data_IF_689760152719
#
_entry.id   IF_689760152719
#
_cell.length_a   1.000
_cell.length_b   1.000
_cell.length_c   1.000
_cell.angle_alpha   90.00
_cell.angle_beta   90.00
_cell.angle_gamma   90.00
#
_symmetry.space_group_name_H-M   'P 1'
#
loop_
_entity.id
_entity.type
_entity.pdbx_description
1 polymer ?
#
# COMPACT_ATOMS: atom_id res chain seq x y z
N UNK A 1 14.36 -12.85 -11.19
CA UNK A 1 12.46 -12.75 -10.79
C UNK A 1 12.94 -13.69 -9.77
N UNK A 2 12.62 -13.31 -8.19
CA UNK A 2 11.99 -13.25 -6.79
C UNK A 2 11.21 -13.32 -6.34
N UNK A 3 10.80 -14.67 -5.67
CA UNK A 3 9.02 -15.02 -5.27
C UNK A 3 9.31 -14.73 -3.62
N UNK A 4 8.87 -14.25 -3.20
CA UNK A 4 7.89 -13.75 -1.68
C UNK A 4 7.30 -14.22 -1.38
N UNK A 5 6.72 -14.76 -0.21
CA UNK A 5 5.61 -15.70 0.40
C UNK A 5 5.59 -14.69 2.47
N UNK A 6 4.13 -13.96 1.93
CA UNK A 6 3.92 -13.33 3.18
C UNK A 6 2.37 -13.30 4.07
N UNK A 7 1.55 -13.35 4.93
CA UNK A 7 0.56 -13.50 5.23
C UNK A 7 -0.31 -12.80 4.25
N UNK A 8 -1.42 -13.29 3.96
CA UNK A 8 -2.41 -12.61 3.42
C UNK A 8 -3.45 -12.15 4.34
N UNK A 9 -3.77 -10.66 4.29
CA UNK A 9 -4.68 -10.09 5.42
C UNK A 9 -5.94 -9.58 4.50
N UNK A 10 -5.73 -9.17 3.14
CA UNK A 10 -6.71 -9.23 2.08
C UNK A 10 -6.80 -9.99 1.07
N UNK A 11 -7.57 -10.57 0.65
CA UNK A 11 -6.48 -11.93 -0.96
C UNK A 11 -6.76 -10.96 -1.83
N UNK A 12 -6.20 -10.95 -2.75
CA UNK A 12 -6.87 -10.72 -4.26
C UNK A 12 -5.30 -10.88 -5.03
N UNK A 13 -5.07 -11.05 -6.59
CA UNK A 13 -4.48 -10.47 -7.45
C UNK A 13 -4.21 -9.41 -8.20
N UNK A 14 -3.23 -9.11 -8.36
CA UNK A 14 -3.01 -7.90 -9.14
C UNK A 14 -1.61 -7.62 -9.62
N UNK A 15 -1.22 -7.36 -10.99
CA UNK A 15 -0.05 -6.97 -11.47
C UNK A 15 -0.07 -5.25 -11.57
N UNK A 16 1.49 -4.49 -10.69
CA UNK A 16 1.87 -3.06 -10.70
C UNK A 16 2.85 -2.99 -10.69
N UNK A 17 3.57 -1.61 -10.84
CA UNK A 17 4.86 -1.05 -10.35
C UNK A 17 5.12 -1.02 -8.94
N UNK A 18 6.27 -0.95 -8.75
CA UNK A 18 6.61 -1.24 -7.19
C UNK A 18 6.68 0.31 -7.21
N UNK A 19 6.01 0.80 -5.94
CA UNK A 19 6.70 2.42 -5.02
C UNK A 19 7.29 1.78 -4.03
N UNK A 20 7.80 2.57 -3.67
CA UNK A 20 9.06 1.59 -2.56
C UNK A 20 9.21 2.66 -1.57
N UNK A 21 8.92 2.42 -0.16
CA UNK A 21 9.66 3.24 0.79
C UNK A 21 10.23 2.49 1.67
N UNK A 22 11.11 2.79 2.74
CA UNK A 22 12.05 2.29 3.32
C UNK A 22 11.58 3.05 5.31
N UNK A 23 10.95 4.12 4.87
CA UNK A 23 9.95 5.20 5.91
C UNK A 23 9.04 4.42 6.50
N UNK A 24 8.51 4.66 7.72
CA UNK A 24 7.17 4.61 8.25
C UNK A 24 6.25 5.51 7.33
N UNK A 25 5.46 5.06 6.69
CA UNK A 25 4.22 5.53 6.33
C UNK A 25 3.09 6.16 6.58
N UNK A 26 3.14 7.38 6.75
CA UNK A 26 2.05 8.32 7.41
C UNK A 26 0.76 8.17 6.47
N UNK A 27 0.12 7.55 6.67
CA UNK A 27 -1.23 7.41 6.18
C UNK A 27 -2.18 8.58 5.61
N UNK A 28 -2.63 9.51 6.83
CA UNK A 28 -2.93 10.95 6.83
C UNK A 28 -2.25 11.91 5.85
N UNK A 29 -0.93 11.81 6.44
CA UNK A 29 -0.05 12.73 5.80
C UNK A 29 -0.09 12.41 4.05
N UNK A 30 -0.48 11.06 4.03
CA UNK A 30 0.16 10.78 2.09
C UNK A 30 -1.06 10.97 1.42
N UNK A 31 -2.12 10.47 1.88
CA UNK A 31 -3.23 10.91 1.25
C UNK A 31 -4.50 11.98 1.49
N UNK A 32 -3.99 12.91 2.40
CA UNK A 32 -4.66 13.93 2.78
C UNK A 32 -5.59 15.35 1.71
N UNK A 33 -4.14 15.39 0.89
CA UNK A 33 -4.71 16.59 0.17
C UNK A 33 -4.76 15.76 -1.30
N UNK A 34 -4.99 15.09 -1.68
CA UNK A 34 -5.60 13.77 -2.60
C UNK A 34 -6.47 13.95 -2.38
N UNK A 35 -7.41 13.24 -1.27
CA UNK A 35 -8.85 13.15 -1.19
C UNK A 35 -9.82 14.71 -1.07
N UNK A 36 -8.91 15.93 -0.09
CA UNK A 36 -9.28 17.39 -0.37
C UNK A 36 -9.42 17.50 -1.64
N UNK A 37 -8.14 17.88 -2.36
CA UNK A 37 -8.45 18.63 -3.41
C UNK A 37 -8.86 18.09 -4.92
N UNK A 38 -9.05 16.55 -4.78
CA UNK A 38 -9.85 15.48 -6.04
C UNK A 38 -8.20 15.54 -7.03
N UNK A 39 -7.39 15.15 -6.29
CA UNK A 39 -6.04 14.49 -7.28
C UNK A 39 -6.10 13.14 -6.88
N UNK A 40 -6.72 12.55 -8.60
CA UNK A 40 -7.08 11.16 -9.00
C UNK A 40 -5.73 10.34 -8.97
N UNK A 41 -4.63 11.01 -9.09
CA UNK A 41 -3.24 10.22 -9.74
C UNK A 41 -2.57 9.47 -7.75
N UNK A 42 -3.39 11.18 -6.64
CA UNK A 42 -2.59 10.24 -5.17
C UNK A 42 -1.50 10.51 -5.16
N UNK A 43 -1.36 11.89 -5.56
CA UNK A 43 0.66 12.03 -4.95
C UNK A 43 0.78 11.83 -3.37
N UNK A 44 1.75 11.26 -3.26
CA UNK A 44 1.96 11.49 -1.78
C UNK A 44 2.15 12.80 -0.95
N UNK A 45 1.56 13.30 0.33
CA UNK A 45 1.58 14.36 0.39
C UNK A 45 2.20 14.58 1.79
N UNK A 46 2.92 13.74 1.79
CA UNK A 46 4.31 13.41 3.39
C UNK A 46 5.38 14.38 3.10
N UNK A 47 5.66 15.20 3.08
CA UNK A 47 6.81 15.93 3.60
C UNK A 47 7.67 15.65 4.21
N UNK A 48 7.70 14.56 4.96
CA UNK A 48 8.64 13.99 5.83
C UNK A 48 8.88 12.56 5.32
N UNK A 49 8.48 11.93 4.04
CA UNK A 49 8.78 10.35 3.63
C UNK A 49 9.47 10.99 2.24
N UNK A 50 10.87 11.18 2.20
CA UNK A 50 11.41 11.66 0.88
C UNK A 50 11.61 10.74 -0.56
N UNK A 51 11.20 9.13 -0.06
CA UNK A 51 10.70 7.84 -1.01
C UNK A 51 9.61 8.35 -1.74
N UNK A 52 8.59 9.22 -1.09
CA UNK A 52 7.36 9.00 -1.75
C UNK A 52 6.98 10.34 -2.30
N UNK A 53 7.61 11.50 -1.36
CA UNK A 53 7.04 12.84 -1.85
C UNK A 53 6.61 13.01 -2.97
N UNK A 54 5.44 13.51 -3.57
CA UNK A 54 5.15 13.94 -4.90
C UNK A 54 4.99 12.95 -5.54
N UNK A 55 4.96 12.08 -5.42
CA UNK A 55 5.09 10.45 -6.05
C UNK A 55 3.67 10.19 -6.43
N UNK A 56 2.70 9.61 -7.47
CA UNK A 56 1.54 9.60 -7.75
C UNK A 56 1.53 7.66 -7.26
N UNK A 57 0.31 7.33 -6.37
CA UNK A 57 0.19 6.22 -5.02
C UNK A 57 -0.38 5.22 -6.02
N UNK A 58 -1.86 6.00 -6.81
CA UNK A 58 -2.43 5.47 -7.37
C UNK A 58 -2.20 4.39 -8.67
N UNK A 59 -2.50 2.97 -7.97
CA UNK A 59 -2.52 1.89 -9.19
C UNK A 59 -0.98 1.04 -8.91
N UNK A 60 -0.08 1.73 -7.72
CA UNK A 60 1.20 1.24 -7.92
C UNK A 60 1.07 -0.15 -6.95
N UNK A 61 1.74 -0.99 -6.77
CA UNK A 61 2.56 -1.93 -5.63
C UNK A 61 3.33 -1.48 -4.69
N UNK A 62 2.23 -0.77 -3.46
CA UNK A 62 3.06 -0.12 -2.16
C UNK A 62 3.48 -0.95 -1.56
N UNK A 63 5.25 -0.72 -1.44
CA UNK A 63 6.17 -1.60 -0.67
C UNK A 63 6.58 -1.08 0.72
N UNK A 64 6.15 -1.05 1.70
CA UNK A 64 6.12 -0.21 3.45
C UNK A 64 6.93 -0.99 4.11
N UNK A 65 7.73 -0.58 5.09
CA UNK A 65 7.93 -1.54 6.55
C UNK A 65 6.33 -1.14 7.05
N UNK A 66 5.85 -0.19 7.72
CA UNK A 66 4.81 -0.29 8.38
C UNK A 66 4.10 1.32 8.21
N UNK A 67 2.77 1.19 9.12
CA UNK A 67 2.18 2.58 8.95
C UNK A 67 2.86 3.37 10.50
N UNK A 68 2.74 4.53 9.80
CA UNK A 68 2.88 5.59 11.28
C UNK A 68 2.10 6.55 11.68
N UNK A 69 1.49 7.47 12.18
CA UNK A 69 0.99 8.51 12.54
C UNK A 69 -0.10 8.12 13.14
N UNK A 70 -1.28 9.53 12.80
CA UNK A 70 -2.85 9.25 13.30
C UNK A 70 -3.34 7.51 13.19
N UNK A 71 -4.59 8.16 14.15
CA UNK A 71 -5.17 6.81 14.91
C UNK A 71 -6.28 6.79 13.41
N UNK A 72 -6.71 8.22 12.72
CA UNK A 72 -7.52 7.83 11.27
C UNK A 72 -6.88 6.84 10.05
N UNK A 73 -5.32 6.48 10.52
CA UNK A 73 -5.33 5.85 9.04
C UNK A 73 -6.05 4.90 8.52
N UNK A 74 -6.86 4.12 9.50
CA UNK A 74 -7.41 3.35 8.60
C UNK A 74 -8.83 3.86 7.93
N UNK A 75 -9.11 4.66 8.39
CA UNK A 75 -10.37 5.32 7.85
C UNK A 75 -9.93 6.28 6.54
N UNK A 76 -8.75 6.67 6.31
CA UNK A 76 -7.87 7.39 5.28
C UNK A 76 -8.03 6.28 4.18
N UNK A 77 -7.58 4.90 4.74
CA UNK A 77 -6.74 4.01 3.47
C UNK A 77 -8.69 3.34 2.75
N UNK A 78 -9.90 3.85 3.82
CA UNK A 78 -10.69 3.28 3.49
C UNK A 78 -11.09 4.15 2.55
N UNK A 79 -10.86 5.41 2.83
CA UNK A 79 -11.88 6.42 1.71
C UNK A 79 -10.98 6.86 0.60
N UNK A 80 -9.93 6.38 0.51
CA UNK A 80 -9.21 6.49 -0.56
C UNK A 80 -9.49 5.47 -1.38
N UNK A 81 -9.66 3.77 -0.93
CA UNK A 81 -9.80 2.28 -1.54
C UNK A 81 -11.49 3.15 -2.05
N UNK A 82 -12.38 3.38 -1.23
CA UNK A 82 -13.72 3.91 -2.00
C UNK A 82 -14.20 5.11 -2.76
N UNK A 83 -12.94 5.96 -3.07
CA UNK A 83 -12.86 6.90 -3.99
C UNK A 83 -11.93 6.22 -5.05
N UNK A 84 -11.30 5.41 -5.40
CA UNK A 84 -10.63 4.57 -6.57
C UNK A 84 -9.06 5.50 -6.41
N UNK A 85 -8.72 5.40 -5.41
CA UNK A 85 -7.40 7.06 -5.44
C UNK A 85 -6.33 5.93 -4.46
N UNK A 86 -6.87 4.64 -4.77
CA UNK A 86 -5.84 3.85 -3.36
C UNK A 86 -4.22 3.25 -4.15
N UNK A 87 -3.72 2.51 -3.60
CA UNK A 87 -2.51 1.62 -4.46
C UNK A 87 -3.10 0.74 -4.95
N UNK A 88 -2.71 -0.36 -6.23
CA UNK A 88 -3.30 -1.58 -6.27
C UNK A 88 -3.38 -2.65 -5.33
N UNK A 89 -2.23 -2.89 -4.56
CA UNK A 89 -1.86 -3.54 -3.83
C UNK A 89 -0.98 -2.89 -2.35
N UNK A 90 -1.13 -2.89 -1.19
CA UNK A 90 0.04 -2.69 -0.02
C UNK A 90 0.84 -4.13 0.23
N UNK A 91 1.84 -4.03 0.48
CA UNK A 91 3.20 -5.20 0.59
C UNK A 91 3.66 -4.39 2.17
N UNK A 92 3.52 -5.04 3.33
CA UNK A 92 4.59 -4.92 4.09
C UNK A 92 5.72 -5.76 4.39
N UNK A 93 6.83 -5.08 4.70
CA UNK A 93 7.61 -6.45 5.24
C UNK A 93 7.57 -6.82 6.85
N UNK A 94 7.11 -5.73 7.30
CA UNK A 94 6.90 -6.42 9.14
C UNK A 94 5.38 -6.63 8.95
N UNK A 95 4.54 -6.99 10.50
CA UNK A 95 3.52 -7.07 10.56
C UNK A 95 2.62 -5.73 10.26
N UNK A 96 1.36 -5.49 9.62
CA UNK A 96 0.53 -4.65 9.67
C UNK A 96 -0.65 -4.00 11.14
N UNK A 97 -0.43 -3.15 11.28
CA UNK A 97 -1.00 -2.71 12.39
C UNK A 97 -2.62 -2.84 12.19
N UNK A 98 -3.08 -2.46 13.65
CA UNK A 98 -4.84 -3.30 13.35
C UNK A 98 -5.72 -1.98 12.69
N UNK A 99 -5.47 -1.06 13.00
CA UNK A 99 -5.73 0.47 12.31
C UNK A 99 -5.68 0.54 10.27
N UNK A 100 -4.51 0.06 9.94
CA UNK A 100 -4.58 -0.16 8.55
C UNK A 100 -4.87 -1.89 7.76
N UNK A 101 -5.00 -2.47 8.98
CA UNK A 101 -5.45 -3.65 8.50
C UNK A 101 -7.21 -3.64 8.59
N UNK A 102 -7.70 -2.96 9.41
CA UNK A 102 -9.49 -2.79 9.47
C UNK A 102 -9.61 -1.97 8.20
N UNK A 103 -8.86 -0.85 7.68
CA UNK A 103 -9.37 -0.32 6.68
C UNK A 103 -9.43 -0.89 5.51
N UNK A 104 -8.40 -1.62 5.32
CA UNK A 104 -8.05 -2.91 4.14
C UNK A 104 -9.02 -3.51 3.81
N UNK A 105 -9.53 -4.14 4.88
CA UNK A 105 -11.13 -5.16 5.49
C UNK A 105 -11.78 -4.63 5.03
N UNK A 106 -12.24 -3.21 5.33
CA UNK A 106 -13.16 -2.78 5.79
C UNK A 106 -13.58 -2.40 4.06
N UNK A 107 -12.37 -2.02 3.15
CA UNK A 107 -12.62 -1.37 1.74
C UNK A 107 -13.04 -2.60 1.19
N UNK A 108 -12.16 -4.06 1.37
CA UNK A 108 -12.55 -5.17 0.51
C UNK A 108 -14.51 -5.71 0.73
N UNK A 109 -14.92 -5.56 2.24
CA UNK A 109 -16.22 -5.68 2.27
C UNK A 109 -17.39 -4.64 1.79
N UNK A 110 -17.26 -3.51 1.94
CA UNK A 110 -17.82 -2.64 1.98
C UNK A 110 -18.05 -1.98 0.37
N UNK A 111 -16.93 -1.93 -0.36
CA UNK A 111 -17.03 -1.25 -1.47
C UNK A 111 -16.76 -1.84 -2.27
N UNK A 112 -16.79 -1.81 -3.62
CA UNK A 112 -16.56 -2.26 -4.87
C UNK A 112 -15.16 -2.14 -5.17
N UNK A 113 -14.27 -1.93 -4.52
CA UNK A 113 -12.79 -1.65 -5.03
C UNK A 113 -12.32 -2.64 -3.41
N UNK A 114 -11.41 -3.78 -4.28
CA UNK A 114 -10.49 -4.37 -3.05
C UNK A 114 -8.95 -3.38 -3.28
N UNK A 115 -8.55 -3.43 -1.79
CA UNK A 115 -7.13 -3.47 -1.91
C UNK A 115 -6.44 -4.64 -1.30
N UNK A 116 -5.74 -5.70 -2.43
CA UNK A 116 -5.18 -6.79 -1.53
C UNK A 116 -3.75 -6.29 -0.66
N UNK A 117 -3.77 -6.99 0.49
CA UNK A 117 -3.16 -7.01 1.40
C UNK A 117 -2.03 -7.61 1.62
N UNK A 118 -1.06 -7.78 1.88
CA UNK A 118 0.08 -8.51 2.30
C UNK A 118 1.13 -8.38 3.35
N UNK A 119 1.14 -8.83 5.05
CA UNK A 119 2.25 -8.59 5.27
C UNK A 119 3.29 -9.48 6.13
N UNK A 120 3.93 -9.50 6.43
CA UNK A 120 5.35 -10.06 6.85
C UNK A 120 6.36 -10.60 5.89
N UNK A 121 6.59 -9.86 4.24
CA UNK A 121 6.76 -10.35 3.51
C UNK A 121 8.33 -10.09 3.90
N UNK A 122 8.95 -9.33 5.14
CA UNK A 122 10.16 -9.60 5.16
C UNK A 122 11.20 -8.14 5.14
N UNK A 123 12.10 -8.66 5.69
CA UNK A 123 13.03 -7.33 5.31
C UNK A 123 13.70 -7.39 4.21
N UNK A 124 14.57 -8.34 3.64
CA UNK A 124 14.77 -9.35 2.28
C UNK A 124 13.71 -8.53 1.41
N UNK A 125 12.88 -9.09 1.20
CA UNK A 125 12.22 -8.25 0.25
C UNK A 125 11.79 -6.66 0.27
N UNK A 126 11.93 -5.77 1.01
CA UNK A 126 11.93 -4.75 1.14
C UNK A 126 13.04 -4.03 0.76
N UNK A 127 14.48 -4.69 1.04
CA UNK A 127 16.06 -4.54 0.48
C UNK A 127 15.94 -4.97 -0.92
N UNK A 128 15.07 -5.77 -1.92
CA UNK A 128 15.48 -6.73 -3.08
C UNK A 128 14.65 -5.50 -4.15
N UNK A 129 13.37 -5.08 -3.71
CA UNK A 129 12.21 -4.26 -4.32
C UNK A 129 13.10 -3.05 -4.47
N UNK A 130 12.56 -2.42 -6.34
CA UNK A 130 13.13 -1.46 -6.42
C UNK A 130 11.88 -0.43 -6.82
N UNK A 131 11.58 0.98 -6.47
CA UNK A 131 10.56 1.37 -7.48
C UNK A 131 10.67 1.68 -8.95
N UNK A 132 9.71 1.04 -9.21
CA UNK A 132 9.55 0.98 -11.03
C UNK A 132 9.70 -0.40 -11.41
N UNK A 133 10.14 -1.72 -10.49
CA UNK A 133 9.94 -2.85 -11.17
C UNK A 133 8.70 -3.19 -10.60
N UNK A 134 8.73 -4.05 -12.03
CA UNK A 134 7.14 -5.09 -12.02
C UNK A 134 6.97 -5.93 -10.97
N UNK A 135 6.01 -5.87 -10.22
CA UNK A 135 4.87 -6.93 -9.26
C UNK A 135 4.09 -7.28 -9.89
N UNK A 136 4.05 -8.46 -9.30
CA UNK A 136 2.94 -9.77 -9.55
C UNK A 136 2.35 -10.38 -7.74
N UNK A 137 1.24 -10.07 -7.75
CA UNK A 137 0.87 -10.76 -6.15
C UNK A 137 -0.27 -12.03 -6.64
N UNK A 138 0.11 -12.73 -6.28
CA UNK A 138 -1.24 -13.94 -6.33
C UNK A 138 -1.50 -14.31 -4.84
N UNK A 139 -3.37 -14.46 -4.94
CA UNK A 139 -4.00 -15.11 -3.63
C UNK A 139 -3.52 -15.59 -2.55
N UNK A 140 -2.59 -16.39 -2.73
CA UNK A 140 -2.10 -17.19 -1.76
C UNK A 140 -0.85 -16.49 -1.25
N UNK A 141 -0.86 -15.44 -1.53
CA UNK A 141 -0.08 -14.64 -0.72
C UNK A 141 1.90 -14.41 -1.70
N UNK A 142 1.77 -15.04 -2.42
CA UNK A 142 2.67 -14.89 -3.15
C UNK A 142 3.31 -13.53 -3.91
N UNK A 143 4.02 -13.15 -3.78
CA UNK A 143 4.30 -12.05 -4.31
C UNK A 143 5.90 -12.25 -5.01
N UNK A 144 5.95 -11.95 -6.67
CA UNK A 144 7.15 -12.00 -7.42
C UNK A 144 7.55 -10.57 -8.01
N UNK A 145 8.74 -10.45 -7.72
CA UNK A 145 9.00 -9.25 -8.20
C UNK A 145 10.05 -9.73 -9.52
N UNK A 146 9.81 -8.99 -10.15
CA UNK A 146 10.90 -9.05 -12.07
C UNK A 146 11.70 -8.34 -12.36
#
# INVERSE_FOLDING_TARGET
MKKFKGRVVVPGSCEAEALVTKNGFNTLASFQKSLQFGDKTAKCGDQNNPDLFGKPMMGTALCLPQTIGSTTGGMVLYCATAMNRSPACLLFSKPIDSLAAAGAILSDIWTDNSLPTIDCLGDEFLESVKTGDKIKVEEDGTVTVY
#
